data_IF_775041757938
#
_entry.id   IF_775041757938
#
_cell.length_a   1.000
_cell.length_b   1.000
_cell.length_c   1.000
_cell.angle_alpha   90.00
_cell.angle_beta   90.00
_cell.angle_gamma   90.00
#
_symmetry.space_group_name_H-M   'P 1'
#
loop_
_entity.id
_entity.type
_entity.pdbx_description
1 polymer ?
#
# COMPACT_ATOMS: atom_id res chain seq x y z
N UNK A 1 -17.91 -17.57 -2.21
CA UNK A 1 -18.04 -16.52 -1.96
C UNK A 1 -17.68 -15.90 -0.80
N UNK A 2 -16.99 -16.43 0.47
CA UNK A 2 -16.12 -16.27 1.20
C UNK A 2 -15.41 -14.99 1.30
N UNK A 3 -14.75 -15.03 0.03
CA UNK A 3 -13.40 -13.46 -0.41
C UNK A 3 -14.17 -12.50 -0.23
N UNK A 4 -15.49 -12.01 -0.08
CA UNK A 4 -16.27 -10.88 0.07
C UNK A 4 -16.33 -10.40 1.51
N UNK A 5 -16.40 -10.85 2.14
CA UNK A 5 -16.84 -10.79 3.34
C UNK A 5 -15.52 -9.73 4.12
N UNK A 6 -14.58 -10.41 3.86
CA UNK A 6 -12.82 -10.10 4.31
C UNK A 6 -12.65 -8.98 3.32
N UNK A 7 -13.18 -9.09 2.19
CA UNK A 7 -12.80 -7.29 0.72
C UNK A 7 -13.68 -6.20 2.03
N UNK A 8 -14.55 -6.76 1.76
CA UNK A 8 -15.57 -5.33 2.89
C UNK A 8 -14.87 -5.33 3.93
N UNK A 9 -14.81 -6.06 5.13
CA UNK A 9 -14.33 -5.62 6.13
C UNK A 9 -13.12 -4.54 6.07
N UNK A 10 -11.58 -5.22 5.11
CA UNK A 10 -11.27 -4.44 4.82
C UNK A 10 -11.24 -3.35 4.58
N UNK A 11 -11.71 -2.67 3.10
CA UNK A 11 -12.11 -1.68 2.93
C UNK A 11 -12.59 -0.95 3.76
N UNK A 12 -13.67 -1.23 4.21
CA UNK A 12 -14.29 -0.97 5.84
C UNK A 12 -13.29 -0.11 6.42
N UNK A 13 -12.47 -0.95 7.19
CA UNK A 13 -11.49 -0.34 8.41
C UNK A 13 -10.64 0.36 7.76
N UNK A 14 -10.02 0.37 6.33
CA UNK A 14 -9.11 1.17 5.61
C UNK A 14 -9.45 2.43 5.12
N UNK A 15 -10.84 2.33 4.20
CA UNK A 15 -11.40 3.32 3.47
C UNK A 15 -11.28 5.04 4.50
N UNK A 16 -11.18 4.43 5.84
CA UNK A 16 -11.44 5.32 6.67
C UNK A 16 -10.27 5.81 7.65
N UNK A 17 -8.63 5.62 7.57
CA UNK A 17 -7.76 5.49 8.02
C UNK A 17 -6.90 6.04 7.09
N UNK A 18 -6.62 7.65 7.27
CA UNK A 18 -5.78 8.07 6.60
C UNK A 18 -4.05 7.92 6.67
N UNK A 19 -3.51 6.48 7.44
CA UNK A 19 -2.73 6.17 7.53
C UNK A 19 -2.26 4.40 6.83
N UNK A 20 -3.55 4.33 6.18
CA UNK A 20 -3.65 3.04 5.38
C UNK A 20 -2.60 1.61 6.55
N UNK A 21 -2.22 1.87 7.63
CA UNK A 21 -1.72 0.94 8.52
C UNK A 21 -2.43 0.16 9.08
N UNK A 22 -2.78 -1.06 9.42
CA UNK A 22 -3.21 -2.11 10.32
C UNK A 22 -2.32 -2.57 11.43
N UNK A 23 -2.53 -2.39 12.49
CA UNK A 23 -1.71 -3.32 13.72
C UNK A 23 -2.09 -4.71 13.85
N UNK A 24 -1.49 -5.31 14.07
CA UNK A 24 -1.82 -6.67 14.29
C UNK A 24 -2.70 -7.39 15.38
N UNK A 25 -2.96 -6.27 16.09
CA UNK A 25 -4.41 -6.60 17.48
C UNK A 25 -5.54 -6.20 16.28
N UNK A 26 -5.48 -5.42 15.90
CA UNK A 26 -6.38 -5.53 14.77
C UNK A 26 -6.94 -6.11 13.87
N UNK A 27 -6.14 -6.67 13.60
CA UNK A 27 -6.46 -8.12 12.30
C UNK A 27 -6.76 -9.00 13.41
N UNK A 28 -6.77 -9.35 14.43
CA UNK A 28 -6.87 -10.57 15.17
C UNK A 28 -8.26 -9.94 16.19
N UNK A 29 -8.53 -8.78 16.18
CA UNK A 29 -9.54 -8.48 16.44
C UNK A 29 -10.88 -8.73 15.39
N UNK A 30 -10.79 -8.72 14.16
CA UNK A 30 -11.34 -8.79 12.98
C UNK A 30 -11.59 -10.38 12.50
N UNK A 31 -10.47 -10.81 12.86
CA UNK A 31 -10.20 -12.45 12.76
C UNK A 31 -11.61 -12.95 13.71
N UNK A 32 -11.27 -12.39 15.03
CA UNK A 32 -12.30 -12.71 15.87
C UNK A 32 -13.89 -12.52 15.78
N UNK A 33 -13.81 -11.21 14.78
CA UNK A 33 -15.39 -10.82 14.84
C UNK A 33 -16.11 -11.38 13.61
N UNK A 34 -14.98 -11.81 12.70
CA UNK A 34 -15.68 -12.74 11.61
C UNK A 34 -16.03 -13.97 11.63
N UNK A 35 -15.30 -14.91 12.87
CA UNK A 35 -15.42 -15.86 13.08
C UNK A 35 -16.82 -15.71 14.50
N UNK A 36 -17.10 -15.04 14.90
CA UNK A 36 -18.18 -14.53 15.64
C UNK A 36 -19.46 -14.61 14.45
N UNK A 37 -19.56 -13.53 13.64
CA UNK A 37 -20.67 -13.08 12.67
C UNK A 37 -21.13 -14.65 11.61
N UNK A 38 -19.82 -15.24 11.37
CA UNK A 38 -19.69 -16.95 10.69
C UNK A 38 -19.64 -17.65 11.11
N UNK A 39 -19.99 -18.05 12.40
CA UNK A 39 -19.53 -19.60 12.81
C UNK A 39 -19.15 -21.03 12.56
N UNK A 40 -18.99 -21.00 11.29
CA UNK A 40 -18.97 -22.26 10.60
C UNK A 40 -17.38 -21.61 9.92
N UNK A 41 -16.68 -20.90 10.25
CA UNK A 41 -15.29 -20.44 9.72
C UNK A 41 -14.36 -20.18 10.79
N UNK A 42 -13.37 -21.01 10.61
CA UNK A 42 -12.32 -20.52 11.84
C UNK A 42 -11.79 -19.01 11.37
N UNK A 43 -11.33 -18.64 12.84
CA UNK A 43 -10.56 -17.36 13.05
C UNK A 43 -9.19 -17.69 12.37
N UNK A 44 -8.53 -18.79 12.25
CA UNK A 44 -7.42 -18.78 12.06
C UNK A 44 -7.27 -18.57 10.42
N UNK A 45 -8.42 -19.23 9.48
CA UNK A 45 -8.83 -19.03 7.99
C UNK A 45 -8.15 -17.38 7.70
N UNK A 46 -8.36 -16.48 8.42
CA UNK A 46 -8.28 -14.95 8.74
C UNK A 46 -6.80 -14.11 8.67
N UNK A 47 -6.71 -15.02 10.23
CA UNK A 47 -5.73 -14.25 10.60
C UNK A 47 -4.73 -15.57 11.54
N UNK A 48 -3.65 -15.51 11.86
CA UNK A 48 -2.88 -16.41 11.96
C UNK A 48 -1.79 -15.89 12.78
N UNK A 49 -1.18 -15.92 14.01
CA UNK A 49 -0.03 -14.27 14.69
C UNK A 49 0.71 -15.31 14.59
N UNK A 50 2.30 -14.96 13.93
CA UNK A 50 3.22 -14.94 13.75
C UNK A 50 3.41 -15.63 15.21
N UNK A 51 4.49 -17.01 15.18
CA UNK A 51 4.40 -18.16 15.86
C UNK A 51 6.23 -18.38 15.50
N UNK A 52 7.38 -17.98 16.74
CA UNK A 52 8.06 -18.67 16.83
C UNK A 52 8.29 -19.86 18.02
N UNK A 53 8.49 -21.00 17.32
CA UNK A 53 8.94 -22.29 18.19
C UNK A 53 9.71 -23.08 17.93
N UNK A 54 10.85 -23.25 19.02
CA UNK A 54 11.87 -23.49 18.90
C UNK A 54 13.15 -23.28 18.04
N UNK A 55 12.76 -23.67 16.60
CA UNK A 55 13.50 -23.46 15.25
C UNK A 55 12.62 -23.37 14.42
N UNK A 56 11.11 -23.61 14.68
CA UNK A 56 10.58 -22.88 13.64
C UNK A 56 9.83 -22.01 13.39
N UNK A 57 10.04 -20.96 12.06
CA UNK A 57 9.45 -19.72 12.21
C UNK A 57 7.83 -19.72 11.22
N UNK A 58 7.23 -19.61 11.86
CA UNK A 58 5.94 -19.36 11.29
C UNK A 58 5.70 -18.33 11.04
N UNK A 59 5.55 -18.10 9.85
CA UNK A 59 5.22 -15.84 9.29
C UNK A 59 3.89 -16.21 10.00
N UNK A 60 3.12 -14.88 9.73
CA UNK A 60 1.80 -14.76 9.52
C UNK A 60 1.08 -14.87 8.51
N UNK A 61 -0.28 -15.63 8.67
CA UNK A 61 -0.90 -15.68 7.41
C UNK A 61 -2.09 -15.81 7.50
N UNK A 62 -3.15 -15.94 6.40
CA UNK A 62 -4.48 -15.99 6.59
C UNK A 62 -4.86 -14.68 5.42
N UNK A 63 -6.05 -15.08 5.00
CA UNK A 63 -6.72 -14.13 4.05
C UNK A 63 -6.78 -12.73 4.58
N UNK A 64 -6.81 -12.17 5.42
CA UNK A 64 -6.96 -11.10 5.80
C UNK A 64 -5.65 -10.08 6.04
N UNK A 65 -4.55 -11.30 6.37
CA UNK A 65 -3.25 -10.55 6.10
C UNK A 65 -2.61 -10.29 4.69
N UNK A 66 -3.02 -11.60 4.19
CA UNK A 66 -2.28 -11.75 2.44
C UNK A 66 -3.20 -10.34 1.93
N UNK A 67 -4.47 -10.17 1.50
CA UNK A 67 -4.84 -9.01 1.58
C UNK A 67 -4.81 -7.72 2.27
N UNK A 68 -4.17 -7.29 3.27
CA UNK A 68 -3.41 -6.61 3.97
C UNK A 68 -2.26 -6.16 2.92
N UNK A 69 -1.38 -7.32 2.63
CA UNK A 69 -0.13 -7.54 2.26
C UNK A 69 -0.09 -6.80 0.78
N UNK A 70 -1.12 -7.32 -0.13
CA UNK A 70 -1.58 -6.75 -1.09
C UNK A 70 -1.93 -5.57 -1.60
N UNK A 71 -2.49 -4.84 -0.71
CA UNK A 71 -3.01 -3.65 -0.56
C UNK A 71 -2.12 -2.47 -0.38
N UNK A 72 -0.90 -3.03 0.33
CA UNK A 72 0.26 -2.24 1.00
C UNK A 72 1.72 -2.25 -0.26
N UNK A 73 1.46 -3.45 -1.09
CA UNK A 73 1.95 -3.28 -2.18
C UNK A 73 1.51 -2.61 -3.10
N UNK A 74 0.37 -2.57 -3.33
CA UNK A 74 -0.53 -1.72 -4.22
C UNK A 74 -0.16 -0.53 -3.87
N UNK A 75 -0.59 0.23 -2.66
CA UNK A 75 -0.30 2.06 -2.43
C UNK A 75 1.48 2.08 -2.55
N UNK A 76 2.59 1.34 -2.32
CA UNK A 76 3.49 1.60 -2.37
C UNK A 76 3.94 1.39 -4.15
N UNK A 77 3.50 0.88 -5.07
CA UNK A 77 3.31 0.76 -6.42
C UNK A 77 3.05 2.09 -6.91
N UNK A 78 1.75 2.82 -6.51
CA UNK A 78 1.49 4.05 -6.73
C UNK A 78 2.43 5.55 -6.41
N UNK A 79 2.43 5.14 -5.14
CA UNK A 79 3.72 5.93 -5.00
C UNK A 79 5.28 6.49 -5.19
N UNK A 80 5.68 5.02 -5.97
CA UNK A 80 6.75 4.49 -6.71
C UNK A 80 6.10 5.63 -8.20
N UNK A 81 4.93 5.46 -9.13
CA UNK A 81 4.60 6.04 -9.74
C UNK A 81 4.30 7.42 -9.89
N UNK A 82 3.93 7.74 -8.81
CA UNK A 82 4.03 9.63 -8.33
C UNK A 82 5.20 9.63 -8.35
N UNK A 83 6.39 9.36 -8.01
CA UNK A 83 7.61 9.95 -8.25
C UNK A 83 8.53 10.04 -9.29
N UNK A 84 8.08 8.76 -10.03
CA UNK A 84 8.47 8.77 -11.07
C UNK A 84 8.16 10.04 -12.26
N UNK A 85 6.65 10.35 -12.14
CA UNK A 85 6.17 11.68 -12.74
C UNK A 85 6.87 12.70 -12.36
N UNK A 86 7.05 12.99 -11.17
CA UNK A 86 7.45 14.20 -9.87
C UNK A 86 9.11 14.32 -10.96
N UNK A 87 9.78 13.01 -11.19
CA UNK A 87 11.07 13.25 -11.76
C UNK A 87 11.33 13.90 -13.00
N UNK A 88 10.77 13.42 -13.95
CA UNK A 88 10.47 13.44 -15.08
C UNK A 88 9.78 14.86 -15.45
N UNK A 89 8.74 15.80 -14.70
CA UNK A 89 8.83 16.98 -14.32
C UNK A 89 9.66 17.91 -14.21
N UNK A 90 10.69 17.55 -12.95
CA UNK A 90 11.39 18.53 -12.67
C UNK A 90 12.57 18.20 -13.95
N UNK A 91 12.84 17.22 -14.71
CA UNK A 91 14.33 17.34 -15.74
C UNK A 91 13.48 18.34 -17.17
N UNK A 92 12.44 18.18 -17.39
CA UNK A 92 11.62 18.79 -18.14
C UNK A 92 11.70 20.59 -17.99
N UNK A 93 11.36 20.54 -16.80
CA UNK A 93 11.47 21.90 -16.11
C UNK A 93 12.91 22.63 -16.44
N UNK A 94 13.86 21.57 -16.35
CA UNK A 94 15.63 22.02 -16.55
C UNK A 94 15.80 22.07 -17.74
N UNK A 95 15.43 21.66 -18.77
CA UNK A 95 15.72 21.35 -19.81
C UNK A 95 14.73 22.83 -20.56
N UNK A 96 13.49 23.14 -20.22
CA UNK A 96 13.22 24.08 -20.70
C UNK A 96 13.80 25.92 -20.22
N UNK A 97 14.27 25.67 -18.83
CA UNK A 97 14.88 26.85 -18.48
C UNK A 97 16.31 27.08 -19.31
N UNK A 98 17.41 25.61 -19.16
CA UNK A 98 18.26 25.86 -20.17
C UNK A 98 17.87 26.35 -21.74
N UNK A 99 17.23 25.93 -22.45
CA UNK A 99 16.34 26.46 -24.14
C UNK A 99 16.37 27.82 -23.64
N UNK A 100 15.81 28.11 -22.68
CA UNK A 100 15.52 29.85 -23.09
C UNK A 100 16.68 30.84 -22.48
N UNK A 101 17.59 30.23 -21.74
CA UNK A 101 18.62 30.95 -21.28
C UNK A 101 19.78 30.90 -22.96
N UNK A 102 19.89 30.01 -23.44
CA UNK A 102 20.53 30.00 -24.72
C UNK A 102 19.89 30.28 -25.45
N UNK A 103 18.93 30.98 -25.75
CA UNK A 103 18.21 31.73 -26.55
C UNK A 103 18.34 33.00 -26.59
N UNK A 104 17.76 33.42 -25.30
CA UNK A 104 18.22 34.85 -24.62
C UNK A 104 20.08 35.70 -25.01
N UNK A 105 20.92 34.63 -24.98
CA UNK A 105 22.34 34.90 -25.17
C UNK A 105 22.85 35.39 -26.74
N UNK A 106 22.10 34.08 -27.56
CA UNK A 106 22.45 34.16 -29.44
C UNK A 106 21.75 35.60 -29.17
N UNK A 107 20.64 36.23 -28.81
CA UNK A 107 20.11 37.51 -29.09
C UNK A 107 20.73 38.51 -28.40
N UNK A 108 21.44 38.16 -27.81
CA UNK A 108 21.98 40.21 -27.24
C UNK A 108 23.68 40.38 -28.50
N UNK A 109 23.79 38.47 -28.55
CA UNK A 109 25.59 39.07 -29.53
C UNK A 109 25.26 39.69 -31.01
N UNK A 110 24.12 39.44 -31.17
CA UNK A 110 23.33 39.85 -32.73
C UNK A 110 23.16 41.33 -32.81
N UNK A 111 23.29 41.63 -31.86
CA UNK A 111 22.50 43.19 -31.63
C UNK A 111 23.56 44.37 -31.62
#
# INVERSE_FOLDING_TARGET
MLNKSSNLLINHYFGNNAEKKISTDSLKKLSHAIAFLFPNESKETYYTLYKKLSNKLTPAHGKLWDKYCNMRKEIRNSTKQSDGIRNELDTIGKEQLAINNKGIHTSIIMA
#
